data_IF_999611420154
#
_entry.id   IF_999611420154
#
_cell.length_a   1.000
_cell.length_b   1.000
_cell.length_c   1.000
_cell.angle_alpha   90.00
_cell.angle_beta   90.00
_cell.angle_gamma   90.00
#
_symmetry.space_group_name_H-M   'P 1'
#
loop_
_entity.id
_entity.type
_entity.pdbx_description
1 polymer ?
#
# COMPACT_ATOMS: atom_id res chain seq x y z
N UNK A 1 12.77 -1.21 -13.13
CA UNK A 1 12.70 -1.06 -11.41
C UNK A 1 12.97 -2.30 -10.65
N UNK A 2 14.11 -2.06 -9.76
CA UNK A 2 14.43 -3.16 -9.13
C UNK A 2 13.55 -3.35 -7.58
N UNK A 3 12.93 -4.67 -7.75
CA UNK A 3 12.35 -4.39 -6.31
C UNK A 3 13.11 -4.76 -4.65
N UNK A 4 14.27 -5.16 -5.04
CA UNK A 4 15.18 -5.24 -3.69
C UNK A 4 15.81 -3.72 -3.88
N UNK A 5 15.41 -2.82 -4.62
CA UNK A 5 15.91 -1.52 -4.34
C UNK A 5 15.01 -0.71 -3.19
N UNK A 6 13.71 -1.03 -3.84
CA UNK A 6 12.08 -0.54 -2.84
C UNK A 6 12.42 -1.50 -1.51
N UNK A 7 12.51 -2.85 -1.75
CA UNK A 7 12.40 -3.17 -0.24
C UNK A 7 13.49 -2.50 0.61
N UNK A 8 15.03 -2.36 0.26
CA UNK A 8 15.82 -1.62 0.87
C UNK A 8 14.89 -0.39 1.17
N UNK A 9 14.31 0.15 0.60
CA UNK A 9 13.63 1.53 0.98
C UNK A 9 12.90 1.73 1.94
N UNK A 10 11.70 0.47 1.86
CA UNK A 10 11.02 0.62 2.73
C UNK A 10 11.97 0.04 4.02
N UNK A 11 12.70 -0.60 3.79
CA UNK A 11 13.80 -1.63 5.41
C UNK A 11 14.03 -0.04 6.16
N UNK A 12 14.48 0.87 5.71
CA UNK A 12 15.00 2.12 6.28
C UNK A 12 14.38 2.59 7.00
N UNK A 13 12.97 2.70 7.14
CA UNK A 13 11.86 3.20 7.85
C UNK A 13 12.12 2.64 9.48
N UNK A 14 12.58 1.47 9.71
CA UNK A 14 13.00 1.31 10.89
C UNK A 14 14.26 1.57 11.72
N UNK A 15 14.74 2.90 11.04
CA UNK A 15 16.01 3.40 11.38
C UNK A 15 16.20 4.82 11.08
N UNK A 16 15.66 4.73 10.07
CA UNK A 16 15.58 6.49 9.65
C UNK A 16 14.62 7.42 10.38
N UNK A 17 14.90 8.59 10.31
CA UNK A 17 13.94 9.50 10.66
C UNK A 17 12.80 9.64 9.45
N UNK A 18 11.56 9.75 10.07
CA UNK A 18 10.32 9.11 8.86
C UNK A 18 10.45 10.06 7.84
N UNK A 19 10.64 11.51 7.78
CA UNK A 19 11.05 12.64 6.65
C UNK A 19 11.78 11.76 5.66
N UNK A 20 13.06 11.54 5.95
CA UNK A 20 14.35 10.92 5.23
C UNK A 20 13.81 9.47 4.61
N UNK A 21 13.42 8.60 5.56
CA UNK A 21 12.70 7.61 4.93
C UNK A 21 12.03 7.50 4.02
N UNK A 22 10.52 8.73 4.56
CA UNK A 22 9.81 8.49 3.20
C UNK A 22 10.60 9.55 2.00
N UNK A 23 11.57 10.33 1.85
CA UNK A 23 12.24 10.61 0.90
C UNK A 23 12.39 9.83 0.06
N UNK A 24 13.26 8.59 0.53
CA UNK A 24 14.32 7.71 0.20
C UNK A 24 13.12 7.08 -0.74
N UNK A 25 12.20 6.52 0.10
CA UNK A 25 11.00 5.77 -0.56
C UNK A 25 10.83 6.46 -1.82
N UNK A 26 9.88 7.74 -1.92
CA UNK A 26 9.36 8.38 -2.97
C UNK A 26 10.60 8.51 -4.14
N UNK A 27 11.94 8.76 -3.98
CA UNK A 27 13.32 9.37 -4.48
C UNK A 27 13.29 8.01 -5.30
N UNK A 28 13.01 6.83 -4.78
CA UNK A 28 13.36 5.22 -5.59
C UNK A 28 12.27 4.93 -6.39
N UNK A 29 10.98 5.63 -6.16
CA UNK A 29 9.91 5.48 -6.91
C UNK A 29 9.98 6.02 -8.06
N UNK A 30 11.27 7.16 -8.53
CA UNK A 30 11.00 7.76 -9.90
C UNK A 30 10.78 9.27 -8.94
N UNK A 31 10.33 9.52 -7.85
CA UNK A 31 9.20 10.89 -7.69
C UNK A 31 10.38 11.90 -6.85
N UNK A 32 10.48 13.22 -7.27
CA UNK A 32 11.82 13.67 -7.18
C UNK A 32 11.77 15.81 -7.35
N UNK A 33 11.62 16.05 -6.03
CA UNK A 33 11.18 17.64 -6.22
C UNK A 33 12.32 18.78 -5.25
N UNK A 34 12.37 19.66 -5.75
CA UNK A 34 13.53 20.90 -4.34
C UNK A 34 12.43 21.29 -3.67
N UNK A 35 11.19 21.51 -4.21
CA UNK A 35 9.80 21.80 -3.17
C UNK A 35 9.07 21.12 -1.68
N UNK A 36 10.35 20.95 -1.22
CA UNK A 36 10.19 20.01 -0.30
C UNK A 36 9.78 21.21 1.15
N UNK A 37 9.10 20.72 2.09
CA UNK A 37 9.04 20.93 3.73
C UNK A 37 10.34 21.27 4.46
N UNK A 38 10.04 21.64 5.54
CA UNK A 38 10.93 22.05 6.85
C UNK A 38 10.27 21.68 7.88
N UNK A 39 11.12 21.82 8.85
CA UNK A 39 10.36 21.51 10.45
C UNK A 39 9.76 22.56 10.71
N UNK A 40 9.79 23.59 10.27
CA UNK A 40 9.50 25.29 10.97
C UNK A 40 7.57 25.08 10.10
N UNK A 41 7.44 24.59 9.27
CA UNK A 41 6.48 24.31 8.01
C UNK A 41 5.28 23.53 8.55
N UNK A 42 6.77 22.17 9.17
CA UNK A 42 6.07 20.95 9.73
C UNK A 42 4.91 21.40 11.07
N UNK A 43 5.66 22.08 11.80
CA UNK A 43 4.60 22.50 12.89
C UNK A 43 3.81 23.13 12.81
N UNK A 44 4.08 24.03 11.65
CA UNK A 44 2.65 24.59 11.64
C UNK A 44 1.69 24.13 10.80
N UNK A 45 1.87 23.79 10.11
CA UNK A 45 0.99 22.63 9.23
C UNK A 45 -0.09 21.93 10.39
N UNK A 46 0.83 21.03 11.09
CA UNK A 46 0.22 20.08 12.11
C UNK A 46 -0.09 20.74 13.26
N UNK A 47 0.05 21.56 13.66
CA UNK A 47 -0.43 22.52 14.45
C UNK A 47 -2.09 22.96 13.88
N UNK A 48 -2.38 23.45 12.75
CA UNK A 48 -3.62 23.85 12.35
C UNK A 48 -4.43 22.60 11.92
N UNK A 49 -3.79 21.79 11.74
CA UNK A 49 -4.47 20.17 11.04
C UNK A 49 -5.35 19.87 13.06
N UNK A 50 -4.66 20.02 13.78
CA UNK A 50 -5.18 19.35 15.17
C UNK A 50 -5.91 19.96 15.47
N UNK A 51 -5.75 21.89 15.37
CA UNK A 51 -6.67 22.49 16.16
C UNK A 51 -8.18 22.39 15.06
N UNK A 52 -7.89 22.26 13.82
CA UNK A 52 -9.24 21.65 12.65
C UNK A 52 -9.88 20.81 13.25
N UNK A 53 -9.55 19.82 13.68
CA UNK A 53 -10.01 18.39 14.47
C UNK A 53 -10.06 18.42 15.32
N UNK A 54 -9.67 18.94 16.72
CA UNK A 54 -10.46 19.52 17.58
C UNK A 54 -11.90 20.45 17.21
N UNK A 55 -11.74 21.37 16.61
CA UNK A 55 -12.92 21.93 16.56
C UNK A 55 -14.67 21.56 16.09
N UNK A 56 -13.71 20.20 14.73
CA UNK A 56 -14.42 19.46 14.46
C UNK A 56 -15.18 18.52 15.10
N UNK A 57 -14.49 18.04 16.18
CA UNK A 57 -14.89 16.89 17.71
C UNK A 57 -15.64 18.30 18.09
N UNK A 58 -15.45 19.18 18.21
CA UNK A 58 -16.46 20.07 19.26
C UNK A 58 -17.57 19.86 18.96
N UNK A 59 -17.95 20.14 17.48
CA UNK A 59 -19.36 20.63 16.72
C UNK A 59 -19.97 18.81 16.33
N UNK A 60 -19.80 17.68 16.85
CA UNK A 60 -19.89 16.30 16.64
C UNK A 60 -20.89 16.33 17.37
N UNK A 61 -21.38 15.01 17.51
CA UNK A 61 -22.31 14.63 18.71
C UNK A 61 -21.56 14.02 19.75
N UNK A 62 -22.40 13.88 20.80
CA UNK A 62 -21.11 13.71 22.14
C UNK A 62 -20.63 12.05 21.60
N UNK A 63 -21.80 11.36 21.04
CA UNK A 63 -21.59 9.57 20.64
C UNK A 63 -21.14 9.35 19.29
N UNK A 64 -20.55 10.10 18.47
CA UNK A 64 -20.04 10.27 17.30
C UNK A 64 -18.64 9.84 17.78
N UNK A 65 -18.02 8.35 16.57
CA UNK A 65 -17.07 7.71 16.98
C UNK A 65 -16.28 8.50 16.86
N UNK A 66 -14.82 8.55 17.67
CA UNK A 66 -13.62 9.11 16.91
C UNK A 66 -12.47 8.61 15.57
N UNK A 67 -13.21 8.71 14.51
CA UNK A 67 -12.55 8.83 13.38
C UNK A 67 -11.19 8.91 12.75
N UNK A 68 -10.95 10.34 13.67
CA UNK A 68 -9.40 10.77 13.18
C UNK A 68 -8.66 10.05 14.00
N UNK A 69 -8.65 9.73 15.14
CA UNK A 69 -7.61 9.54 16.40
C UNK A 69 -6.59 10.60 16.60
N UNK A 70 -7.36 11.91 16.53
CA UNK A 70 -6.21 12.73 16.41
C UNK A 70 -5.08 12.87 17.54
N UNK A 71 -5.55 12.27 18.66
CA UNK A 71 -4.56 11.83 19.61
C UNK A 71 -3.80 10.68 19.51
N UNK A 72 -3.44 10.42 18.57
CA UNK A 72 -2.69 9.17 18.13
C UNK A 72 -1.33 9.71 16.97
N UNK A 73 -1.86 11.22 16.70
CA UNK A 73 -0.80 11.87 15.71
C UNK A 73 0.52 12.01 16.18
N UNK A 74 1.83 11.83 16.02
CA UNK A 74 3.00 11.77 16.81
C UNK A 74 3.50 12.71 15.95
N UNK A 75 3.97 12.83 14.69
CA UNK A 75 4.48 13.31 13.77
C UNK A 75 3.91 13.43 12.47
N UNK A 76 4.08 15.31 11.95
CA UNK A 76 3.58 15.15 10.67
C UNK A 76 5.01 15.94 9.70
N UNK A 77 4.96 15.46 8.19
CA UNK A 77 5.75 15.93 7.47
C UNK A 77 5.67 16.43 6.19
N UNK A 78 5.37 17.74 5.53
CA UNK A 78 5.21 17.73 4.59
C UNK A 78 6.72 17.18 3.78
N UNK A 79 6.52 16.08 3.28
CA UNK A 79 8.15 15.76 2.23
C UNK A 79 8.31 16.39 1.13
N UNK A 80 7.45 16.48 0.01
CA UNK A 80 7.53 17.53 -0.87
C UNK A 80 6.19 17.43 -1.63
N UNK A 81 6.63 19.01 -2.75
CA UNK A 81 5.44 19.18 -3.91
C UNK A 81 5.70 18.38 -5.21
N UNK A 82 5.14 17.98 -5.91
CA UNK A 82 5.34 17.78 -7.27
C UNK A 82 4.28 18.54 -8.07
N UNK A 83 4.88 19.77 -9.22
CA UNK A 83 3.90 19.89 -10.24
C UNK A 83 4.63 19.29 -12.14
N UNK A 84 3.61 19.65 -12.62
CA UNK A 84 3.85 18.89 -14.11
C UNK A 84 4.86 19.23 -14.65
N UNK A 85 5.91 20.44 -14.32
CA UNK A 85 7.37 20.36 -14.75
C UNK A 85 8.18 19.36 -14.15
N UNK A 86 7.98 18.65 -13.40
CA UNK A 86 9.67 17.98 -12.86
C UNK A 86 8.36 16.64 -12.76
N UNK A 87 7.46 16.21 -13.18
CA UNK A 87 6.71 15.00 -13.56
C UNK A 87 7.66 14.84 -15.33
N UNK A 88 7.77 15.98 -16.17
CA UNK A 88 8.07 15.10 -17.55
C UNK A 88 9.58 15.77 -17.50
N UNK A 89 10.36 15.47 -16.49
CA UNK A 89 11.59 14.89 -16.32
C UNK A 89 12.31 16.37 -17.21
N UNK A 90 11.60 17.59 -17.69
CA UNK A 90 12.05 18.76 -18.09
C UNK A 90 12.94 19.24 -17.23
N UNK A 91 14.40 18.99 -16.97
CA UNK A 91 15.20 19.53 -16.29
C UNK A 91 14.90 21.66 -16.44
N UNK A 92 13.84 22.44 -15.87
CA UNK A 92 13.76 23.74 -15.72
C UNK A 92 15.55 23.97 -15.20
N UNK A 93 15.87 25.45 -15.66
CA UNK A 93 16.68 26.07 -16.04
C UNK A 93 16.77 26.49 -13.94
N UNK A 94 15.66 26.97 -13.58
CA UNK A 94 14.93 27.84 -12.49
C UNK A 94 13.95 26.70 -12.22
N UNK A 95 14.61 25.33 -11.29
CA UNK A 95 13.25 25.01 -9.86
C UNK A 95 13.14 25.35 -9.17
N UNK A 96 12.31 26.13 -8.54
CA UNK A 96 11.72 26.62 -6.71
C UNK A 96 11.89 25.61 -6.08
N UNK A 97 13.03 25.61 -5.02
CA UNK A 97 13.68 25.09 -4.00
C UNK A 97 12.52 25.36 -2.75
N UNK A 98 11.16 26.25 -3.03
CA UNK A 98 10.23 26.55 -1.75
C UNK A 98 8.72 26.09 -2.13
N UNK A 99 8.45 25.50 -1.35
CA UNK A 99 6.92 24.74 -1.21
C UNK A 99 6.05 26.65 -1.75
N UNK A 100 4.83 25.67 -2.43
CA UNK A 100 4.37 27.17 -2.93
C UNK A 100 2.86 26.26 -3.26
N UNK A 101 1.74 27.18 -1.82
CA UNK A 101 0.96 26.94 -1.60
C UNK A 101 -0.35 27.27 -2.33
N UNK A 102 0.39 27.77 -3.86
CA UNK A 102 -0.50 28.66 -4.63
C UNK A 102 -0.26 27.91 -6.00
N UNK A 103 0.28 26.46 -5.64
CA UNK A 103 0.83 25.96 -6.89
C UNK A 103 -0.84 24.59 -7.69
N UNK A 104 -1.48 25.49 -7.91
CA UNK A 104 -2.94 24.10 -8.42
C UNK A 104 -2.84 23.26 -9.30
N UNK A 105 -1.36 23.30 -9.98
CA UNK A 105 -1.15 21.65 -10.62
C UNK A 105 -0.07 21.28 -9.94
N UNK A 106 -0.56 20.64 -9.05
CA UNK A 106 0.18 19.86 -8.03
C UNK A 106 0.17 18.75 -7.56
N UNK A 107 0.46 18.05 -7.14
CA UNK A 107 0.12 16.49 -5.84
C UNK A 107 1.63 16.80 -4.43
N UNK A 108 0.86 16.93 -3.40
CA UNK A 108 1.69 16.70 -1.75
C UNK A 108 2.08 15.70 -1.97
N UNK A 109 3.25 15.32 -1.32
CA UNK A 109 3.36 14.21 -0.33
C UNK A 109 3.49 14.30 1.00
N UNK A 110 2.86 13.98 1.97
CA UNK A 110 2.92 13.95 3.33
C UNK A 110 3.34 12.83 4.07
N UNK A 111 3.66 12.64 5.53
CA UNK A 111 4.23 11.32 5.90
C UNK A 111 3.51 11.80 7.39
N UNK A 112 2.87 10.91 8.05
CA UNK A 112 2.27 11.02 9.65
C UNK A 112 2.64 10.02 9.61
N UNK A 113 3.42 10.00 11.20
CA UNK A 113 3.66 8.92 12.44
C UNK A 113 2.20 9.03 13.56
N UNK A 114 1.61 7.82 13.38
CA UNK A 114 0.55 7.35 14.23
C UNK A 114 1.05 6.75 15.48
N UNK A 115 1.02 6.85 17.10
CA UNK A 115 1.50 6.18 18.09
C UNK A 115 0.75 4.67 18.13
N UNK A 116 -0.46 4.41 17.60
CA UNK A 116 -0.73 2.94 17.84
C UNK A 116 0.19 1.71 16.85
N UNK A 117 -0.68 1.16 17.21
CA UNK A 117 0.04 -0.49 16.02
C UNK A 117 -1.02 -0.67 15.34
N UNK A 118 -2.09 -0.93 15.25
CA UNK A 118 -2.72 -1.09 14.80
C UNK A 118 -3.70 0.40 13.71
N UNK A 119 -4.11 0.03 12.84
CA UNK A 119 -5.45 1.02 12.57
C UNK A 119 -6.04 -0.02 11.09
N UNK A 120 -7.59 0.91 11.38
CA UNK A 120 -8.54 -0.36 10.22
C UNK A 120 -8.37 0.73 9.17
N UNK A 121 -8.43 0.58 7.82
CA UNK A 121 -9.02 0.84 6.68
C UNK A 121 -9.73 2.32 6.91
N UNK A 122 -10.80 2.16 7.28
CA UNK A 122 -11.91 3.43 7.75
C UNK A 122 -10.90 4.64 8.13
N UNK A 123 -10.46 4.33 9.37
CA UNK A 123 -9.44 5.39 9.94
C UNK A 123 -8.71 6.13 9.15
N UNK A 124 -7.71 5.33 8.62
CA UNK A 124 -7.04 5.54 7.21
C UNK A 124 -7.30 6.69 6.64
N UNK A 125 -8.74 5.89 5.74
CA UNK A 125 -9.54 6.73 4.82
C UNK A 125 -10.08 8.08 5.85
N UNK A 126 -10.35 7.82 6.56
CA UNK A 126 -11.12 8.90 7.24
C UNK A 126 -10.02 10.38 7.71
N UNK A 127 -9.05 9.44 7.79
CA UNK A 127 -7.74 10.80 8.15
C UNK A 127 -7.01 11.25 6.81
N UNK A 128 -7.07 10.80 5.90
CA UNK A 128 -6.67 11.07 4.31
C UNK A 128 -8.14 12.19 3.81
N UNK A 129 -9.24 11.67 4.09
CA UNK A 129 -10.04 12.71 3.52
C UNK A 129 -9.73 14.10 4.57
N UNK A 130 -9.74 14.20 5.60
CA UNK A 130 -9.89 14.85 6.51
C UNK A 130 -8.31 15.81 6.24
N UNK A 131 -7.60 15.39 5.80
CA UNK A 131 -6.19 15.76 5.64
C UNK A 131 -6.53 16.32 3.91
N UNK A 132 -6.36 15.99 3.25
CA UNK A 132 -7.06 16.27 2.11
C UNK A 132 -8.20 17.50 1.84
N UNK A 133 -9.40 17.99 2.48
CA UNK A 133 -9.92 18.96 3.11
C UNK A 133 -9.45 20.02 3.33
N UNK A 134 -8.31 20.14 3.80
CA UNK A 134 -7.01 21.16 3.83
C UNK A 134 -6.14 21.38 2.91
N UNK A 135 -5.86 21.06 1.35
CA UNK A 135 -5.33 21.31 0.73
C UNK A 135 -6.24 21.06 -0.67
N UNK A 136 -6.19 22.34 -1.08
CA UNK A 136 -6.37 22.96 -2.66
C UNK A 136 -6.28 21.69 -3.75
N UNK A 137 -5.29 21.08 -3.60
CA UNK A 137 -4.57 20.03 -4.35
C UNK A 137 -4.34 18.60 -3.84
N UNK A 138 -4.49 17.82 -4.43
CA UNK A 138 -4.29 16.02 -3.68
C UNK A 138 -2.92 15.75 -3.48
N UNK A 139 -3.47 15.14 -1.89
CA UNK A 139 -2.30 14.55 -0.69
C UNK A 139 -2.42 13.07 -0.92
N UNK A 140 -1.05 12.43 -1.35
CA UNK A 140 -0.63 11.48 -0.91
C UNK A 140 0.00 11.44 0.64
N UNK A 141 -0.79 10.40 1.51
CA UNK A 141 -0.15 10.74 2.88
C UNK A 141 0.14 8.99 2.98
N UNK A 142 1.55 9.08 3.63
CA UNK A 142 2.26 7.73 3.83
C UNK A 142 2.20 7.78 5.60
N UNK A 143 1.32 6.65 5.78
CA UNK A 143 1.31 6.35 7.46
C UNK A 143 2.06 5.59 8.11
N UNK A 144 2.89 6.09 9.14
CA UNK A 144 3.88 4.68 9.36
C UNK A 144 3.36 4.68 11.41
N UNK A 145 3.03 3.52 11.41
CA UNK A 145 2.49 2.97 12.73
C UNK A 145 3.32 1.75 13.03
N UNK A 146 3.53 1.46 13.97
CA UNK A 146 3.80 -0.45 14.80
C UNK A 146 5.11 -0.42 13.88
N UNK A 147 4.96 -1.79 13.26
CA UNK A 147 6.04 -2.01 12.31
C UNK A 147 5.63 -2.09 10.83
N UNK A 148 5.13 -1.32 10.55
CA UNK A 148 3.89 -1.23 9.22
C UNK A 148 4.09 0.43 8.31
N UNK A 149 4.01 0.31 7.55
CA UNK A 149 3.56 1.72 6.17
C UNK A 149 2.59 1.70 5.60
N UNK A 150 1.62 2.23 5.22
CA UNK A 150 0.29 2.20 4.82
C UNK A 150 0.61 3.33 3.94
N UNK A 151 0.18 3.81 2.19
CA UNK A 151 0.13 4.83 1.57
C UNK A 151 -1.67 5.05 0.86
N UNK A 152 -1.76 6.25 1.03
CA UNK A 152 -2.75 6.45 0.63
C UNK A 152 -3.12 7.32 -0.47
N UNK A 153 -3.97 7.38 -1.26
CA UNK A 153 -4.67 8.41 -2.53
C UNK A 153 -5.86 8.55 -2.17
N UNK A 154 -6.48 9.77 -2.57
CA UNK A 154 -7.86 10.29 -2.79
C UNK A 154 -8.24 10.15 -4.01
N UNK A 155 -9.35 10.26 -4.32
CA UNK A 155 -10.21 10.54 -5.72
C UNK A 155 -10.24 12.06 -6.04
N UNK A 156 -10.14 12.41 -6.38
CA UNK A 156 -10.99 14.19 -6.46
C UNK A 156 -11.60 14.49 -7.59
N UNK A 157 -12.75 14.47 -8.05
CA UNK A 157 -13.85 15.42 -9.36
C UNK A 157 -14.31 16.55 -9.14
N UNK A 158 -14.04 17.01 -10.36
CA UNK A 158 -14.82 18.47 -10.09
C UNK A 158 -16.51 18.06 -9.62
N UNK A 159 -17.21 19.49 -9.11
CA UNK A 159 -18.15 19.14 -8.22
C UNK A 159 -18.94 19.72 -9.37
N UNK A 160 -20.33 19.69 -9.31
CA UNK A 160 -21.46 19.64 -10.90
C UNK A 160 -22.21 20.77 -11.01
N UNK A 161 -21.67 21.37 -9.51
CA UNK A 161 -22.48 22.67 -10.10
C UNK A 161 -21.35 24.02 -9.69
N UNK A 162 -20.60 23.51 -8.81
CA UNK A 162 -19.34 24.87 -8.66
C UNK A 162 -18.13 24.38 -9.10
N UNK A 163 -17.58 25.02 -10.49
CA UNK A 163 -16.37 24.48 -11.05
C UNK A 163 -15.18 25.06 -10.34
N UNK A 164 -15.10 25.79 -9.26
CA UNK A 164 -14.23 26.14 -8.08
C UNK A 164 -13.60 25.40 -7.08
N UNK A 165 -14.66 23.81 -6.92
CA UNK A 165 -14.90 22.92 -6.02
C UNK A 165 -14.47 21.68 -6.41
N UNK A 166 -14.18 21.01 -5.93
CA UNK A 166 -13.09 19.24 -6.09
C UNK A 166 -14.23 18.59 -4.55
N UNK A 167 -14.92 17.57 -5.50
CA UNK A 167 -15.56 16.32 -4.14
C UNK A 167 -14.15 15.55 -4.30
N UNK A 168 -14.36 15.01 -2.64
CA UNK A 168 -13.39 13.66 -2.54
C UNK A 168 -14.26 12.56 -2.58
N UNK A 169 -13.75 11.83 -2.71
CA UNK A 169 -14.41 10.78 -3.65
C UNK A 169 -14.40 9.39 -2.73
N UNK A 170 -13.74 8.12 -3.58
CA UNK A 170 -12.70 6.89 -2.80
C UNK A 170 -11.56 7.24 -2.28
N UNK A 171 -11.32 6.72 -1.02
CA UNK A 171 -9.66 6.60 -0.69
C UNK A 171 -9.06 5.07 -1.11
N UNK A 172 -8.22 5.18 -1.75
CA UNK A 172 -7.13 4.18 -1.88
C UNK A 172 -6.22 3.94 -1.13
N UNK A 173 -5.61 2.61 -0.56
CA UNK A 173 -4.48 2.59 0.32
C UNK A 173 -3.84 1.12 -0.27
N UNK A 174 -2.69 1.06 -0.11
CA UNK A 174 -1.92 -0.23 -0.06
C UNK A 174 -1.09 -0.23 1.42
N UNK A 175 -2.47 -1.06 1.98
CA UNK A 175 -2.13 -1.35 3.54
C UNK A 175 -1.23 -2.06 3.87
N UNK A 176 -0.58 -2.00 5.30
CA UNK A 176 0.23 -2.73 6.48
C UNK A 176 1.39 -3.29 5.32
N UNK A 177 2.12 -2.52 4.73
CA UNK A 177 3.93 -2.87 4.40
C UNK A 177 4.55 -2.61 5.55
N UNK A 178 4.27 -4.47 5.70
CA UNK A 178 5.68 -4.82 7.32
C UNK A 178 7.22 -4.17 6.62
N UNK A 179 7.42 -3.76 7.81
CA UNK A 179 8.91 -3.05 7.60
C UNK A 179 9.93 -3.66 6.89
N UNK A 180 10.16 -4.83 8.01
CA UNK A 180 11.13 -5.87 7.84
C UNK A 180 11.09 -7.15 7.20
N UNK A 181 9.18 -7.30 6.20
CA UNK A 181 9.68 -8.27 5.06
C UNK A 181 8.39 -7.92 4.62
N UNK A 182 8.63 -7.17 4.04
CA UNK A 182 7.50 -6.73 2.77
C UNK A 182 7.28 -7.08 1.97
N UNK A 183 5.69 -7.99 1.59
CA UNK A 183 5.00 -8.79 1.35
C UNK A 183 5.53 -8.96 0.20
N UNK A 184 5.15 -9.55 -0.88
CA UNK A 184 5.58 -9.77 -2.73
C UNK A 184 4.90 -8.74 -3.44
N UNK A 185 3.32 -9.16 -3.57
CA UNK A 185 2.20 -8.03 -4.14
C UNK A 185 2.36 -6.70 -3.40
N UNK A 186 3.08 -6.35 -2.23
CA UNK A 186 2.71 -4.56 -2.16
C UNK A 186 4.50 -4.07 -2.95
N UNK A 187 5.71 -5.18 -3.11
CA UNK A 187 6.53 -4.72 -4.01
C UNK A 187 6.10 -4.49 -5.11
N UNK A 188 5.43 -5.48 -5.32
CA UNK A 188 5.15 -5.66 -7.05
C UNK A 188 4.17 -4.25 -7.43
N UNK A 189 3.19 -3.77 -6.62
CA UNK A 189 2.27 -2.90 -6.48
C UNK A 189 3.23 -1.10 -6.79
N UNK A 190 4.25 -1.45 -6.12
CA UNK A 190 5.16 -0.38 -5.50
C UNK A 190 6.07 -0.55 -7.07
N UNK A 191 6.31 -1.37 -7.51
CA UNK A 191 7.45 -1.06 -8.50
C UNK A 191 6.49 -0.70 -10.09
N UNK A 192 4.88 -1.24 -9.71
CA UNK A 192 4.09 -0.81 -11.05
C UNK A 192 3.47 1.28 -10.72
N UNK A 193 3.83 1.73 -9.69
CA UNK A 193 3.67 3.31 -9.08
C UNK A 193 5.00 3.56 -9.73
N UNK A 194 6.48 3.16 -10.39
CA UNK A 194 7.40 3.66 -10.52
C UNK A 194 7.45 4.58 -11.42
N UNK A 195 7.29 5.70 -11.82
CA UNK A 195 7.29 7.00 -12.12
C UNK A 195 7.64 6.49 -14.00
N UNK A 196 8.61 5.96 -13.99
CA UNK A 196 9.30 5.79 -15.09
C UNK A 196 8.23 4.58 -15.89
N UNK A 197 7.82 3.34 -14.83
CA UNK A 197 7.00 2.61 -15.90
C UNK A 197 5.68 3.27 -15.91
N UNK A 198 4.89 4.07 -15.31
CA UNK A 198 4.28 4.85 -15.85
C UNK A 198 4.15 5.61 -16.74
N UNK A 199 5.31 6.47 -17.32
CA UNK A 199 5.74 7.26 -18.49
C UNK A 199 5.76 6.44 -19.74
N UNK A 200 6.30 5.13 -19.37
CA UNK A 200 6.42 4.00 -20.78
C UNK A 200 4.84 3.94 -21.51
N UNK A 201 3.84 3.65 -20.61
CA UNK A 201 2.54 3.66 -20.80
C UNK A 201 1.55 4.86 -22.13
N UNK A 202 2.65 5.66 -21.96
CA UNK A 202 2.31 7.03 -22.95
C UNK A 202 0.76 7.93 -22.70
N UNK A 203 0.34 7.39 -21.48
CA UNK A 203 -0.65 7.66 -20.92
C UNK A 203 -0.13 9.45 -20.28
N UNK A 204 0.61 8.75 -19.19
CA UNK A 204 1.27 9.96 -18.19
C UNK A 204 2.35 11.59 -18.81
N UNK A 205 1.47 12.14 -18.43
CA UNK A 205 1.93 13.50 -19.20
C UNK A 205 1.50 14.63 -18.57
N UNK A 206 1.30 14.80 -17.25
CA UNK A 206 0.72 15.81 -16.07
C UNK A 206 0.03 15.49 -15.20
N UNK A 207 0.01 16.22 -13.98
CA UNK A 207 -0.42 15.93 -12.50
C UNK A 207 -2.07 14.89 -13.05
N UNK A 208 -2.93 15.00 -13.49
CA UNK A 208 -4.04 14.80 -13.85
C UNK A 208 -4.44 13.20 -14.51
N UNK A 209 -3.15 13.11 -15.35
CA UNK A 209 -3.05 11.96 -15.81
C UNK A 209 -2.47 10.64 -14.79
N UNK A 210 -1.41 11.38 -14.07
CA UNK A 210 -0.18 10.59 -13.41
C UNK A 210 -1.62 9.90 -11.96
N UNK A 211 -2.28 11.46 -11.68
CA UNK A 211 -3.68 10.39 -10.60
C UNK A 211 -4.29 9.32 -11.53
N UNK A 212 -4.46 9.43 -12.66
CA UNK A 212 -5.48 7.90 -13.12
C UNK A 212 -4.32 6.58 -13.20
N UNK A 213 -3.21 6.78 -13.44
CA UNK A 213 -2.07 5.97 -13.57
C UNK A 213 -2.39 5.12 -12.29
N UNK A 214 -1.63 5.67 -11.21
CA UNK A 214 -1.95 5.60 -9.81
C UNK A 214 -3.17 4.72 -9.45
N UNK A 215 -4.65 5.65 -9.86
CA UNK A 215 -5.73 5.01 -9.53
C UNK A 215 -5.61 3.50 -10.39
N UNK A 216 -5.62 3.64 -11.37
CA UNK A 216 -5.65 2.13 -11.93
C UNK A 216 -4.83 0.78 -11.44
N UNK A 217 -3.16 1.44 -11.43
CA UNK A 217 -2.73 0.33 -10.17
C UNK A 217 -3.66 0.01 -9.06
N UNK A 218 -4.08 0.61 -8.23
CA UNK A 218 -4.37 0.85 -7.27
C UNK A 218 -5.60 0.01 -7.04
N UNK A 219 -6.73 0.32 -8.02
CA UNK A 219 -7.52 0.00 -7.81
C UNK A 219 -7.90 -2.07 -7.98
N UNK A 220 -8.50 -2.15 -7.02
CA UNK A 220 -8.73 -3.48 -6.56
C UNK A 220 -9.51 -4.26 -7.83
N UNK A 221 -10.56 -3.90 -8.55
CA UNK A 221 -11.20 -4.31 -9.63
C UNK A 221 -10.25 -4.60 -10.60
N UNK A 222 -9.68 -3.55 -11.12
CA UNK A 222 -8.20 -4.15 -11.80
C UNK A 222 -7.20 -5.08 -11.46
N UNK A 223 -6.66 -5.17 -9.63
CA UNK A 223 -5.89 -6.48 -9.81
C UNK A 223 -6.68 -7.50 -10.01
N UNK A 224 -7.89 -7.50 -8.93
CA UNK A 224 -8.51 -8.87 -9.19
C UNK A 224 -8.74 -9.37 -10.55
N UNK A 225 -9.34 -8.78 -11.78
CA UNK A 225 -8.96 -9.26 -13.47
C UNK A 225 -7.79 -9.74 -13.49
N UNK A 226 -7.01 -9.24 -13.35
CA UNK A 226 -5.12 -9.57 -13.58
C UNK A 226 -4.96 -10.82 -13.12
N UNK A 227 -5.23 -10.81 -11.93
CA UNK A 227 -5.31 -12.07 -10.42
C UNK A 227 -6.33 -13.59 -11.76
N UNK A 228 -7.35 -12.86 -12.00
CA UNK A 228 -8.51 -14.24 -12.53
C UNK A 228 -8.37 -14.50 -14.25
N UNK A 229 -7.58 -13.37 -14.66
CA UNK A 229 -6.81 -13.50 -16.14
C UNK A 229 -5.54 -14.57 -16.12
N UNK A 230 -4.80 -14.06 -15.35
CA UNK A 230 -3.54 -15.35 -14.94
C UNK A 230 -3.86 -15.95 -14.58
N UNK A 231 -4.68 -16.84 -13.45
CA UNK A 231 -5.52 -18.07 -13.64
C UNK A 231 -5.82 -18.56 -14.09
N UNK A 232 -6.48 -18.06 -14.94
CA UNK A 232 -7.40 -18.78 -16.38
C UNK A 232 -6.36 -19.13 -17.73
N UNK A 233 -4.83 -18.13 -18.06
CA UNK A 233 -4.10 -18.69 -18.60
C UNK A 233 -3.02 -19.61 -18.13
N UNK A 234 -2.67 -19.98 -16.52
CA UNK A 234 -2.44 -21.03 -15.98
C UNK A 234 -3.58 -22.62 -16.23
N UNK A 235 -4.52 -22.27 -15.94
CA UNK A 235 -5.67 -23.06 -16.29
C UNK A 235 -5.25 -23.80 -17.79
N UNK A 236 -5.67 -22.71 -18.82
CA UNK A 236 -4.90 -23.51 -20.53
C UNK A 236 -3.89 -23.83 -20.38
N UNK A 237 -2.96 -23.57 -20.27
CA UNK A 237 -1.76 -24.17 -20.18
C UNK A 237 -1.66 -25.46 -19.00
N UNK A 238 -1.83 -25.46 -18.48
CA UNK A 238 -2.36 -26.92 -17.50
C UNK A 238 -2.87 -28.25 -18.31
N UNK A 239 -3.73 -27.67 -18.35
CA UNK A 239 -4.79 -28.52 -19.42
C UNK A 239 -4.22 -29.00 -20.26
N UNK A 240 -3.48 -28.18 -21.43
CA UNK A 240 -2.48 -28.76 -22.48
C UNK A 240 -1.35 -29.40 -21.70
N UNK A 241 -0.57 -29.20 -20.82
CA UNK A 241 0.44 -29.94 -20.08
C UNK A 241 0.28 -31.28 -19.24
N UNK A 242 -0.43 -31.56 -18.91
CA UNK A 242 -1.37 -32.37 -18.05
C UNK A 242 -1.56 -33.49 -18.02
N UNK A 243 -1.22 -34.98 -17.94
CA UNK A 243 -2.19 -36.00 -18.16
C UNK A 243 -2.47 -36.67 -17.38
N UNK A 244 -3.89 -37.12 -16.53
CA UNK A 244 -4.26 -37.71 -15.34
C UNK A 244 -3.97 -39.26 -15.66
N UNK A 245 -4.42 -40.38 -14.94
CA UNK A 245 -4.64 -41.77 -15.09
C UNK A 245 -5.48 -41.65 -15.00
N UNK A 246 -6.90 -40.83 -14.38
CA UNK A 246 -8.12 -41.20 -14.67
C UNK A 246 -9.30 -39.87 -14.64
N UNK A 247 -10.24 -39.81 -15.39
CA UNK A 247 -11.29 -39.16 -15.18
C UNK A 247 -11.10 -37.70 -15.97
N UNK A 248 -11.92 -36.76 -16.63
CA UNK A 248 -11.69 -35.50 -17.40
C UNK A 248 -10.62 -34.89 -17.12
N UNK A 249 -9.60 -34.54 -18.07
CA UNK A 249 -8.34 -33.65 -17.44
C UNK A 249 -8.96 -32.13 -17.21
N UNK A 250 -9.77 -31.49 -17.72
CA UNK A 250 -10.34 -30.19 -17.15
C UNK A 250 -10.62 -30.45 -16.09
N UNK A 251 -11.58 -31.15 -15.65
CA UNK A 251 -12.03 -31.48 -13.95
C UNK A 251 -10.97 -31.83 -12.89
N UNK A 252 -10.07 -32.69 -13.44
CA UNK A 252 -8.75 -32.69 -12.88
C UNK A 252 -7.67 -31.30 -12.74
N UNK A 253 -7.73 -30.84 -13.81
CA UNK A 253 -6.69 -29.57 -13.10
C UNK A 253 -7.49 -28.82 -12.45
N UNK A 254 -8.47 -28.35 -13.11
CA UNK A 254 -9.60 -27.46 -12.15
C UNK A 254 -9.24 -28.20 -10.19
N UNK A 255 -9.41 -29.05 -10.31
CA UNK A 255 -9.29 -30.04 -8.67
C UNK A 255 -7.67 -29.82 -8.46
N UNK A 256 -6.93 -29.60 -8.93
CA UNK A 256 -5.63 -29.39 -9.11
C UNK A 256 -5.38 -27.99 -8.26
N UNK A 257 -5.69 -26.76 -9.32
CA UNK A 257 -5.35 -25.60 -9.46
C UNK A 257 -5.81 -25.49 -8.33
N UNK A 258 -7.35 -25.72 -7.70
CA UNK A 258 -8.01 -25.21 -6.25
C UNK A 258 -7.62 -25.57 -5.28
N UNK A 259 -7.01 -26.78 -5.23
CA UNK A 259 -5.99 -27.71 -4.35
C UNK A 259 -4.84 -26.65 -3.83
N UNK A 260 -3.86 -26.43 -5.01
CA UNK A 260 -2.83 -25.57 -5.15
C UNK A 260 -2.94 -24.39 -4.72
N UNK A 261 -3.96 -23.58 -5.29
CA UNK A 261 -5.15 -22.31 -4.39
C UNK A 261 -5.14 -22.22 -3.07
N UNK A 262 -6.04 -23.47 -2.42
CA UNK A 262 -6.42 -23.49 -1.03
C UNK A 262 -4.88 -24.12 -0.11
N UNK A 263 -3.86 -24.97 -0.88
CA UNK A 263 -2.96 -25.35 -0.13
C UNK A 263 -1.62 -23.73 0.67
N UNK A 264 -1.82 -22.90 -0.72
CA UNK A 264 -1.05 -21.63 -0.79
C UNK A 264 -1.85 -20.93 0.60
N UNK A 265 -3.37 -20.42 -0.02
CA UNK A 265 -4.10 -19.76 1.17
C UNK A 265 -3.63 -20.22 2.73
N UNK A 266 -3.22 -21.74 3.13
CA UNK A 266 -3.13 -21.98 4.31
C UNK A 266 -1.80 -21.67 4.44
N UNK A 267 -0.82 -21.41 3.56
CA UNK A 267 0.70 -21.32 3.78
C UNK A 267 0.48 -19.77 4.49
N UNK A 268 -0.41 -18.61 3.31
CA UNK A 268 -0.24 -17.24 3.88
C UNK A 268 -1.26 -16.75 5.00
N UNK A 269 -1.89 -17.81 5.69
CA UNK A 269 -2.42 -17.43 6.86
C UNK A 269 -1.40 -18.14 8.02
N UNK A 270 -0.60 -18.84 7.71
CA UNK A 270 0.16 -19.24 8.55
C UNK A 270 -0.18 -20.27 9.57
N UNK A 271 -0.92 -21.48 8.52
CA UNK A 271 -1.96 -22.42 9.40
C UNK A 271 -1.27 -23.54 8.90
N UNK A 272 -0.03 -23.71 8.03
CA UNK A 272 1.15 -24.40 7.79
C UNK A 272 2.45 -24.23 7.34
N UNK A 273 3.14 -24.83 8.37
CA UNK A 273 4.52 -24.51 8.26
C UNK A 273 5.12 -24.18 6.95
N UNK A 274 5.74 -23.26 6.76
CA UNK A 274 6.58 -22.81 5.44
C UNK A 274 7.70 -23.74 5.05
N UNK A 275 8.21 -24.49 5.81
CA UNK A 275 9.29 -25.50 5.68
C UNK A 275 9.01 -26.44 4.62
N UNK A 276 7.24 -26.59 4.37
CA UNK A 276 6.49 -27.67 3.89
C UNK A 276 7.01 -27.36 2.00
N UNK A 277 7.00 -26.04 1.78
CA UNK A 277 7.15 -25.36 1.06
C UNK A 277 8.30 -25.04 0.05
N UNK A 278 9.86 -25.90 0.89
CA UNK A 278 11.14 -25.47 1.08
C UNK A 278 11.91 -27.00 0.29
N UNK A 279 11.86 -27.05 -0.58
CA UNK A 279 12.60 -28.53 -0.85
C UNK A 279 13.68 -29.08 -0.38
N UNK A 280 14.00 -28.02 0.10
CA UNK A 280 15.44 -28.99 0.81
C UNK A 280 14.80 -29.25 2.61
N UNK A 281 13.61 -28.97 2.82
CA UNK A 281 13.18 -29.03 4.00
C UNK A 281 12.65 -30.33 4.43
N UNK A 282 11.76 -30.40 3.05
CA UNK A 282 11.17 -31.69 2.79
C UNK A 282 11.45 -32.98 2.64
N UNK A 283 12.63 -32.99 2.54
CA UNK A 283 13.57 -34.49 2.25
C UNK A 283 14.07 -34.72 3.28
N UNK A 284 13.98 -33.38 4.45
CA UNK A 284 14.69 -33.68 5.65
C UNK A 284 13.37 -34.20 6.85
N UNK A 285 12.11 -33.82 6.44
CA UNK A 285 11.36 -34.29 6.73
C UNK A 285 10.57 -35.73 6.59
N UNK A 286 11.06 -36.18 5.37
CA UNK A 286 10.71 -37.71 4.83
C UNK A 286 11.85 -38.25 5.62
N UNK A 287 13.08 -38.05 5.52
CA UNK A 287 13.91 -38.58 6.48
C UNK A 287 13.91 -38.61 7.71
N UNK A 288 13.24 -37.98 8.26
CA UNK A 288 13.15 -37.89 9.90
C UNK A 288 12.73 -39.53 10.28
N UNK A 289 12.75 -40.17 11.14
CA UNK A 289 11.62 -41.24 11.40
C UNK A 289 10.42 -40.77 12.32
N UNK A 290 9.45 -41.41 11.31
CA UNK A 290 8.32 -41.15 11.89
C UNK A 290 8.12 -42.08 13.29
N UNK A 291 8.00 -41.03 14.43
CA UNK A 291 7.19 -41.45 16.04
C UNK A 291 6.04 -40.73 15.67
N UNK A 292 5.06 -42.36 14.74
CA UNK A 292 3.78 -41.69 15.10
C UNK A 292 3.02 -42.25 16.87
N UNK A 293 3.21 -40.95 17.48
CA UNK A 293 2.99 -41.09 19.01
C UNK A 293 1.73 -41.46 18.83
N UNK A 294 0.85 -42.54 18.98
CA UNK A 294 -0.42 -42.64 19.20
C UNK A 294 -0.95 -42.46 20.19
N UNK A 295 -1.70 -41.59 19.91
CA UNK A 295 -2.82 -41.09 21.05
C UNK A 295 -3.83 -42.47 20.59
N UNK A 296 -3.63 -43.24 21.48
CA UNK A 296 -4.75 -44.31 21.68
C UNK A 296 -4.95 -44.84 22.93
N UNK A 297 -5.97 -44.58 23.94
CA UNK A 297 -6.59 -45.07 25.05
C UNK A 297 -6.10 -45.34 26.30
N UNK A 298 -6.35 -44.30 27.22
CA UNK A 298 -6.04 -44.75 28.44
C UNK A 298 -7.30 -44.41 29.22
N UNK A 299 -8.63 -45.44 28.68
CA UNK A 299 -9.90 -45.42 30.11
C UNK A 299 -9.98 -46.85 29.92
N UNK A 300 -9.04 -47.51 30.87
CA UNK A 300 -9.51 -48.91 30.99
C UNK A 300 -8.79 -49.58 32.38
N UNK A 301 -9.28 -49.77 33.55
CA UNK A 301 -9.21 -50.95 34.75
C UNK A 301 -8.06 -50.54 35.76
N UNK A 302 -8.52 -50.03 36.89
CA UNK A 302 -8.07 -51.25 38.44
C UNK A 302 -7.12 -50.51 39.19
N UNK A 303 -7.60 -49.86 40.15
CA UNK A 303 -6.66 -49.84 41.85
C UNK A 303 -7.25 -48.60 42.24
#
# INVERSE_FOLDING_TARGET
MNLNAIQNSINTFAETPLREASTRLLNTLGYHSRRTGNKGMDTQLFHSLREAAAARRAQAPIDAPDRLCIDDWANFHLIFQIADDEINLQETLFEPSTFDEHLTLSYLFVALQLSGENYTRTQLADITRFINTHYSVPVMVMFRYGDVLTLAIINRRRHKRDETKRVLEKVTLIKDINLREPHRAHLDILAELHLESLLETEAVRNFDTLHKAWEGVLNTETLNRKFYRELYEWYDWAKSECRFPDGETETQVIRMITRLLFVWFLKEKGLVPVELFVETSVARLQSAPTSVARLQSASTGGG
#
